data_IF_704816861673
#
_entry.id   IF_704816861673
#
_cell.length_a   1.000
_cell.length_b   1.000
_cell.length_c   1.000
_cell.angle_alpha   90.00
_cell.angle_beta   90.00
_cell.angle_gamma   90.00
#
_symmetry.space_group_name_H-M   'P 1'
#
loop_
_entity.id
_entity.type
_entity.pdbx_description
1 polymer ?
#
# COMPACT_ATOMS: atom_id res chain seq x y z
N UNK A 1 -17.98 12.83 -8.56
CA UNK A 1 -17.43 12.67 -7.16
C UNK A 1 -15.75 13.44 -7.00
N UNK A 2 -15.33 14.12 -6.23
CA UNK A 2 -13.74 14.70 -6.16
C UNK A 2 -13.07 13.94 -4.69
N UNK A 3 -12.12 13.40 -5.58
CA UNK A 3 -11.35 12.60 -4.82
C UNK A 3 -10.00 13.18 -4.42
N UNK A 4 -9.93 13.16 -3.23
CA UNK A 4 -8.06 13.68 -2.71
C UNK A 4 -7.73 12.97 -2.76
N UNK A 5 -6.10 12.05 -3.22
CA UNK A 5 -5.28 11.59 -2.86
C UNK A 5 -4.28 12.16 -2.37
N UNK A 6 -4.16 12.17 -1.16
CA UNK A 6 -2.78 12.64 -0.29
C UNK A 6 -1.87 11.81 -0.08
N UNK A 7 -0.68 12.36 0.03
CA UNK A 7 0.44 11.80 -0.36
C UNK A 7 0.58 11.42 -2.02
N UNK A 8 0.16 11.86 -2.78
CA UNK A 8 0.13 11.44 -4.50
C UNK A 8 0.92 11.57 -4.62
N UNK A 9 1.71 10.10 -4.66
CA UNK A 9 2.99 9.78 -5.16
C UNK A 9 2.62 8.71 -6.18
N UNK A 10 3.52 7.13 -6.60
CA UNK A 10 3.73 6.47 -7.56
C UNK A 10 2.14 5.85 -7.78
N UNK A 11 1.99 5.42 -5.98
CA UNK A 11 0.23 4.75 -6.33
C UNK A 11 -0.86 5.17 -6.43
N UNK A 12 -0.56 6.94 -5.82
CA UNK A 12 -2.05 7.80 -5.62
C UNK A 12 -1.92 7.70 -6.92
N UNK A 13 -1.13 8.23 -8.01
CA UNK A 13 -0.95 8.49 -9.27
C UNK A 13 -1.59 7.66 -10.16
N UNK A 14 -1.05 6.41 -9.79
CA UNK A 14 -1.72 5.01 -10.73
C UNK A 14 -3.30 5.24 -10.38
N UNK A 15 -3.68 5.18 -9.47
CA UNK A 15 -4.94 5.12 -8.83
C UNK A 15 -5.96 6.03 -9.50
N UNK A 16 -5.38 6.97 -9.09
CA UNK A 16 -6.19 8.49 -10.10
C UNK A 16 -6.55 8.18 -11.42
N UNK A 17 -5.26 7.50 -12.05
CA UNK A 17 -5.40 7.25 -13.67
C UNK A 17 -6.35 6.34 -13.83
N UNK A 18 -6.64 5.84 -13.30
CA UNK A 18 -7.48 4.62 -13.20
C UNK A 18 -9.31 5.33 -13.03
N UNK A 19 -9.14 6.55 -12.22
CA UNK A 19 -10.42 6.97 -11.99
C UNK A 19 -10.68 7.94 -12.41
N UNK A 20 -9.69 9.17 -13.29
CA UNK A 20 -9.97 10.30 -13.59
C UNK A 20 -11.22 10.41 -14.67
N UNK A 21 -11.38 9.18 -15.30
CA UNK A 21 -12.53 9.34 -16.67
C UNK A 21 -13.76 9.49 -15.60
N UNK A 22 -14.47 9.06 -14.92
CA UNK A 22 -15.06 9.30 -13.79
C UNK A 22 -15.23 9.99 -13.07
N UNK A 23 -13.84 10.63 -12.39
CA UNK A 23 -14.03 10.87 -11.13
C UNK A 23 -12.90 12.57 -11.32
N UNK A 24 -13.14 13.85 -10.41
CA UNK A 24 -12.55 14.82 -10.07
C UNK A 24 -11.32 14.26 -9.31
N UNK A 25 -10.37 14.09 -9.68
CA UNK A 25 -8.84 13.84 -9.19
C UNK A 25 -8.22 14.67 -8.23
N UNK A 26 -8.02 14.66 -7.49
CA UNK A 26 -6.72 15.83 -6.83
C UNK A 26 -5.60 15.43 -6.08
N UNK A 27 -4.54 15.71 -6.14
CA UNK A 27 -3.31 15.35 -5.69
C UNK A 27 -2.81 15.99 -4.71
N UNK A 28 -2.45 15.79 -3.24
CA UNK A 28 -1.58 16.55 -2.60
C UNK A 28 -0.61 16.42 -2.52
N UNK A 29 0.69 16.70 -2.79
CA UNK A 29 2.26 16.45 -2.46
C UNK A 29 2.99 17.91 -2.25
N UNK A 30 3.84 17.52 -1.78
CA UNK A 30 4.91 18.78 -1.11
C UNK A 30 5.45 19.86 -2.66
N UNK A 31 5.69 18.64 -3.77
CA UNK A 31 5.79 18.92 -5.17
C UNK A 31 5.26 18.53 -6.05
N UNK A 32 3.86 19.17 -6.61
CA UNK A 32 3.20 18.50 -7.21
C UNK A 32 3.31 19.07 -8.68
N UNK A 33 4.28 19.46 -9.45
CA UNK A 33 4.45 19.74 -10.81
C UNK A 33 4.90 18.82 -11.53
N UNK A 34 5.51 17.48 -10.62
CA UNK A 34 5.24 16.04 -11.45
C UNK A 34 4.35 15.34 -11.91
N UNK A 35 2.62 15.78 -10.74
CA UNK A 35 1.90 15.11 -11.44
C UNK A 35 1.04 15.19 -12.53
N UNK A 36 0.04 14.07 -13.17
CA UNK A 36 0.24 14.29 -14.37
C UNK A 36 -1.28 15.09 -14.78
N UNK A 37 -1.41 15.68 -15.75
CA UNK A 37 -2.19 16.46 -16.09
C UNK A 37 -4.07 16.04 -15.42
N UNK A 38 -4.38 14.90 -15.60
CA UNK A 38 -5.48 14.73 -15.29
C UNK A 38 -5.83 14.02 -13.45
N UNK A 39 -4.51 14.86 -12.92
CA UNK A 39 -4.93 15.32 -11.51
C UNK A 39 -4.69 16.49 -10.74
N UNK A 40 -5.91 17.27 -10.91
CA UNK A 40 -5.35 18.55 -10.08
C UNK A 40 -4.22 19.01 -9.06
N UNK A 41 -3.45 19.77 -9.23
CA UNK A 41 -2.38 19.52 -7.97
C UNK A 41 -2.40 20.37 -6.77
N UNK A 42 -2.49 20.24 -5.80
CA UNK A 42 -2.43 20.74 -4.15
C UNK A 42 -1.33 20.71 -3.56
N UNK A 43 -0.46 21.65 -3.71
CA UNK A 43 0.69 21.90 -2.88
C UNK A 43 0.67 21.79 -1.28
N UNK A 44 1.68 20.80 -0.88
CA UNK A 44 1.59 20.57 0.63
C UNK A 44 1.99 19.56 1.68
N UNK A 45 1.62 19.14 2.66
CA UNK A 45 1.58 18.01 3.71
C UNK A 45 0.40 17.74 3.89
N UNK A 46 0.42 16.69 4.25
CA UNK A 46 -0.61 16.30 5.35
C UNK A 46 -0.84 16.82 7.06
N UNK A 47 0.83 16.51 7.25
CA UNK A 47 1.35 17.33 8.37
C UNK A 47 0.78 19.43 9.09
N UNK A 48 0.49 19.51 7.58
CA UNK A 48 0.08 20.98 7.79
C UNK A 48 -1.30 21.00 8.37
N UNK A 49 -2.13 21.61 9.27
CA UNK A 49 -3.19 21.30 10.33
C UNK A 49 -3.70 22.58 9.42
N UNK A 50 -3.34 23.87 9.64
CA UNK A 50 -3.99 24.62 8.35
C UNK A 50 -4.58 24.69 6.97
N UNK A 51 -3.43 23.91 6.04
CA UNK A 51 -3.33 23.28 4.88
C UNK A 51 -4.92 22.69 4.84
N UNK A 52 -4.54 21.55 5.40
CA UNK A 52 -5.40 20.57 5.65
C UNK A 52 -6.91 20.71 6.26
N UNK A 53 -7.16 22.12 6.94
CA UNK A 53 -8.54 22.38 6.84
C UNK A 53 -9.26 23.05 5.51
N UNK A 54 -8.29 23.95 5.03
CA UNK A 54 -8.67 24.70 3.52
C UNK A 54 -8.97 23.63 2.40
N UNK A 55 -8.18 22.66 2.47
CA UNK A 55 -8.28 21.41 1.80
C UNK A 55 -9.43 21.00 1.69
N UNK A 56 -9.81 20.34 3.15
CA UNK A 56 -10.93 19.65 3.37
C UNK A 56 -12.37 20.84 3.13
N UNK A 57 -12.34 21.77 2.87
CA UNK A 57 -13.15 22.51 2.97
C UNK A 57 -13.52 23.35 1.20
N UNK A 58 -12.73 22.56 0.46
CA UNK A 58 -13.24 22.20 -1.02
C UNK A 58 -13.96 21.62 -1.14
N UNK A 59 -14.22 20.57 -0.26
CA UNK A 59 -15.31 19.65 -0.36
C UNK A 59 -15.13 18.51 -0.81
N UNK A 60 -14.09 17.36 -0.74
CA UNK A 60 -13.60 16.25 -1.28
C UNK A 60 -14.93 15.23 -0.55
N UNK A 61 -15.38 14.50 -1.74
CA UNK A 61 -16.48 13.41 -1.03
C UNK A 61 -15.26 11.93 -0.37
N UNK A 62 -14.51 11.74 -0.73
CA UNK A 62 -13.09 10.92 -0.65
C UNK A 62 -12.05 11.35 -0.63
N UNK A 63 -11.27 10.32 0.28
CA UNK A 63 -9.64 10.85 0.91
C UNK A 63 -8.86 9.89 0.87
N UNK A 64 -8.12 9.75 -0.28
CA UNK A 64 -7.43 8.33 -0.48
C UNK A 64 -5.93 8.78 0.14
N UNK A 65 -5.11 8.20 1.39
CA UNK A 65 -3.98 8.30 1.81
C UNK A 65 -3.22 7.37 1.57
N UNK A 66 -1.92 7.95 0.70
CA UNK A 66 -1.19 6.91 -0.23
C UNK A 66 0.04 7.00 0.39
N UNK A 67 0.48 7.59 1.62
CA UNK A 67 1.77 8.26 2.40
C UNK A 67 2.52 7.22 2.18
N UNK A 68 4.34 7.77 2.34
CA UNK A 68 5.39 7.12 2.27
C UNK A 68 6.26 7.47 2.84
N UNK A 69 7.14 7.59 3.60
CA UNK A 69 8.24 7.70 4.33
C UNK A 69 9.54 8.30 3.82
N UNK A 70 9.58 9.37 4.19
CA UNK A 70 11.06 9.78 3.49
C UNK A 70 12.11 8.60 4.11
N UNK A 71 12.17 8.21 4.77
CA UNK A 71 13.24 7.27 4.47
C UNK A 71 12.86 6.22 5.72
N UNK A 72 13.53 5.03 6.22
CA UNK A 72 12.71 4.00 6.79
C UNK A 72 13.78 3.56 8.41
N UNK A 73 13.43 5.25 8.79
CA UNK A 73 13.49 5.55 10.91
C UNK A 73 12.47 5.69 11.40
N UNK A 74 12.01 5.32 12.55
CA UNK A 74 11.01 5.73 13.51
C UNK A 74 10.53 7.22 13.31
N UNK A 75 11.28 8.38 13.06
CA UNK A 75 11.08 9.71 12.76
C UNK A 75 10.56 10.33 11.55
N UNK A 76 10.82 9.37 10.60
CA UNK A 76 9.93 9.57 9.31
C UNK A 76 8.58 9.16 8.83
N UNK A 77 8.52 7.51 9.75
CA UNK A 77 7.80 6.83 9.74
C UNK A 77 6.34 7.41 11.06
N UNK A 78 6.95 8.20 11.96
CA UNK A 78 5.81 8.62 12.72
C UNK A 78 5.32 10.47 11.81
N UNK A 79 6.27 10.89 11.31
CA UNK A 79 5.69 11.93 10.74
C UNK A 79 4.89 11.50 9.49
N UNK A 80 4.88 10.55 8.81
CA UNK A 80 4.17 10.27 7.17
C UNK A 80 3.27 9.50 8.07
N UNK A 81 2.84 8.87 8.96
CA UNK A 81 1.68 7.73 9.42
C UNK A 81 0.99 8.39 10.65
N UNK A 82 1.61 8.65 11.72
CA UNK A 82 0.78 9.12 13.00
C UNK A 82 0.88 10.45 13.17
N UNK A 83 1.41 11.37 12.75
CA UNK A 83 1.41 12.72 12.23
C UNK A 83 -0.12 13.28 11.38
N UNK A 84 0.61 12.37 10.44
CA UNK A 84 -0.58 12.93 9.33
C UNK A 84 -1.75 12.39 9.44
N UNK A 85 -1.83 11.40 10.54
CA UNK A 85 -2.75 10.62 10.97
C UNK A 85 -3.81 11.17 12.27
N UNK A 86 -2.91 12.31 12.80
CA UNK A 86 -3.81 13.15 13.97
C UNK A 86 -4.24 14.51 13.29
N UNK A 87 -3.08 14.85 12.55
CA UNK A 87 -3.60 16.33 11.66
C UNK A 87 -5.00 15.91 10.91
N UNK A 88 -5.17 14.98 10.29
CA UNK A 88 -6.07 14.64 9.69
C UNK A 88 -7.25 14.76 10.07
N UNK A 89 -7.11 14.26 11.81
CA UNK A 89 -8.35 14.14 12.48
C UNK A 89 -8.92 15.49 12.92
N UNK A 90 -7.74 16.03 13.40
CA UNK A 90 -8.01 17.58 13.99
C UNK A 90 -8.31 18.48 12.64
N UNK A 91 -8.32 18.32 11.60
CA UNK A 91 -8.64 18.94 10.78
C UNK A 91 -10.06 18.76 10.39
N UNK A 92 -10.04 17.32 10.35
CA UNK A 92 -11.95 17.29 10.50
C UNK A 92 -12.69 17.99 11.32
N UNK A 93 -12.25 18.07 12.34
CA UNK A 93 -13.14 19.01 13.63
C UNK A 93 -13.23 20.46 13.30
N UNK A 94 -12.20 20.97 12.61
CA UNK A 94 -12.19 22.40 12.81
C UNK A 94 -12.71 22.75 10.81
N UNK A 95 -13.07 22.12 10.26
CA UNK A 95 -13.26 21.96 8.71
C UNK A 95 -14.86 22.21 8.65
N UNK A 96 -15.96 22.95 7.71
CA UNK A 96 -16.99 22.68 7.44
C UNK A 96 -17.86 21.71 6.82
N UNK A 97 -16.13 21.23 5.81
CA UNK A 97 -16.87 20.26 5.08
C UNK A 97 -15.69 18.67 5.24
N UNK A 98 -16.03 18.06 5.20
CA UNK A 98 -15.26 16.71 5.57
C UNK A 98 -15.83 15.64 4.88
N UNK A 99 -14.83 14.64 4.33
CA UNK A 99 -15.00 13.22 3.26
C UNK A 99 -16.28 12.54 3.76
N UNK A 100 -16.73 11.80 3.40
CA UNK A 100 -17.45 10.33 3.12
C UNK A 100 -16.71 9.71 3.59
N UNK A 101 -15.98 9.22 2.92
CA UNK A 101 -14.85 7.95 3.05
C UNK A 101 -13.60 8.34 2.87
N UNK A 102 -12.91 7.43 4.22
CA UNK A 102 -11.35 7.99 4.24
C UNK A 102 -10.83 6.08 3.80
N UNK A 103 -10.03 6.60 2.39
CA UNK A 103 -9.15 4.90 2.51
C UNK A 103 -7.55 5.28 3.00
N UNK A 104 -7.08 4.46 3.60
CA UNK A 104 -5.75 4.67 4.70
C UNK A 104 -5.09 3.42 4.35
N UNK A 105 -3.94 3.99 3.59
CA UNK A 105 -2.93 2.45 3.16
C UNK A 105 -2.13 2.32 4.27
N UNK A 106 -2.00 1.14 4.71
CA UNK A 106 -1.10 0.64 5.63
C UNK A 106 -0.48 -0.77 5.01
N UNK A 107 0.38 -1.42 5.86
CA UNK A 107 1.05 -2.47 5.18
C UNK A 107 0.85 -4.05 6.38
N UNK A 108 1.07 -5.05 5.85
CA UNK A 108 0.96 -6.32 6.60
C UNK A 108 2.31 -6.30 7.76
N UNK A 109 3.19 -5.26 7.67
CA UNK A 109 4.40 -5.50 8.79
C UNK A 109 3.68 -5.65 10.17
N UNK A 110 2.14 -5.23 10.15
CA UNK A 110 1.79 -4.73 11.28
C UNK A 110 1.08 -6.48 12.03
N UNK A 111 1.20 -7.51 11.10
CA UNK A 111 1.84 -8.91 11.84
C UNK A 111 3.04 -9.35 12.49
N UNK A 112 3.05 -9.99 13.30
CA UNK A 112 3.92 -10.62 13.86
C UNK A 112 4.28 -11.78 13.31
N UNK A 113 5.30 -12.57 14.02
CA UNK A 113 5.90 -13.83 13.57
C UNK A 113 4.79 -14.94 13.77
N UNK A 114 3.64 -15.54 13.18
CA UNK A 114 2.65 -16.24 13.31
C UNK A 114 3.15 -17.90 12.63
N UNK A 115 4.74 -18.50 12.97
CA UNK A 115 5.40 -19.32 12.12
C UNK A 115 4.73 -20.15 11.13
N UNK A 116 4.59 -19.33 10.27
CA UNK A 116 4.36 -19.70 8.95
C UNK A 116 3.12 -20.02 8.92
N UNK A 117 2.00 -19.66 9.49
CA UNK A 117 0.59 -19.34 9.68
C UNK A 117 0.13 -18.33 8.59
N UNK A 118 -1.25 -19.31 8.48
CA UNK A 118 -2.11 -17.59 7.91
C UNK A 118 -2.79 -16.73 8.78
N UNK A 119 -2.65 -15.34 8.31
CA UNK A 119 -3.20 -14.26 9.03
C UNK A 119 -3.87 -13.54 8.25
N UNK A 120 -5.25 -13.21 8.54
CA UNK A 120 -6.35 -12.21 7.79
C UNK A 120 -6.84 -11.21 8.28
N UNK A 121 -7.58 -10.62 8.22
CA UNK A 121 -8.09 -9.36 8.94
C UNK A 121 -8.74 -9.36 10.01
N UNK A 122 -9.21 -10.72 10.50
CA UNK A 122 -9.52 -10.69 12.08
C UNK A 122 -8.19 -11.43 13.12
N UNK A 123 -6.99 -11.75 12.49
CA UNK A 123 -5.93 -11.75 13.20
C UNK A 123 -5.23 -11.02 13.97
N UNK A 124 -4.79 -11.30 15.14
CA UNK A 124 -4.69 -10.48 15.80
C UNK A 124 -2.86 -9.59 15.60
N UNK A 125 -2.82 -8.28 15.34
CA UNK A 125 -1.47 -7.36 15.23
C UNK A 125 -0.98 -7.37 16.16
N UNK A 126 0.42 -8.01 16.06
CA UNK A 126 1.27 -8.14 17.54
C UNK A 126 2.62 -7.79 16.26
N UNK A 127 3.18 -6.48 15.93
CA UNK A 127 3.84 -5.82 15.52
C UNK A 127 5.15 -5.96 16.14
N UNK A 128 6.23 -6.11 15.71
CA UNK A 128 7.39 -6.51 16.32
C UNK A 128 8.49 -5.18 16.10
N UNK A 129 8.62 -5.10 14.74
CA UNK A 129 9.08 -3.64 14.60
C UNK A 129 8.96 -2.03 14.73
N UNK A 130 9.39 -1.29 14.76
CA UNK A 130 9.09 0.22 15.26
C UNK A 130 8.14 0.59 13.90
N UNK A 131 7.95 0.51 13.03
CA UNK A 131 7.13 0.43 11.43
C UNK A 131 6.04 -0.32 11.62
N UNK A 132 5.93 -1.24 11.60
CA UNK A 132 4.34 -1.34 11.82
C UNK A 132 3.69 -0.88 13.28
N UNK A 133 3.99 -0.55 14.63
CA UNK A 133 3.57 0.12 15.61
C UNK A 133 3.41 1.71 15.27
N UNK A 134 4.28 1.70 14.61
CA UNK A 134 3.56 3.44 14.10
C UNK A 134 2.94 2.73 13.09
N UNK A 135 2.19 2.18 12.11
CA UNK A 135 1.43 1.77 11.56
C UNK A 135 0.12 1.51 11.91
N UNK A 136 0.09 0.87 13.31
CA UNK A 136 -1.05 0.48 14.13
C UNK A 136 -1.69 2.13 14.78
N UNK A 137 -0.26 2.42 15.34
CA UNK A 137 -0.67 3.74 16.11
C UNK A 137 -1.87 5.16 15.07
N UNK A 138 -1.15 4.75 13.70
CA UNK A 138 -1.80 5.90 12.79
C UNK A 138 -3.55 4.85 12.35
N UNK A 139 -3.43 3.65 11.89
CA UNK A 139 -4.76 2.80 11.75
C UNK A 139 -5.86 3.32 13.00
N UNK A 140 -5.46 3.37 14.06
CA UNK A 140 -6.08 3.62 15.39
C UNK A 140 -6.64 5.14 15.29
N UNK A 141 -5.30 6.16 14.84
CA UNK A 141 -6.38 7.22 14.48
C UNK A 141 -7.41 7.49 13.21
N UNK A 142 -7.18 6.68 12.48
CA UNK A 142 -8.36 6.70 11.13
C UNK A 142 -9.28 6.69 11.87
N UNK A 143 -9.75 4.97 12.21
CA UNK A 143 -10.43 4.13 12.76
C UNK A 143 -11.87 5.10 13.60
N UNK A 144 -11.00 6.29 14.48
CA UNK A 144 -11.62 7.27 15.13
C UNK A 144 -12.35 8.35 14.66
N UNK A 145 -11.98 8.46 13.45
CA UNK A 145 -12.89 9.24 12.10
C UNK A 145 -14.42 9.43 12.32
N UNK A 146 -14.86 10.78 12.26
CA UNK A 146 -16.45 10.44 12.26
C UNK A 146 -16.89 10.41 10.77
N UNK A 147 -16.30 9.66 10.24
CA UNK A 147 -16.90 9.29 8.58
C UNK A 147 -16.56 8.13 8.71
N UNK A 148 -17.07 7.17 7.23
CA UNK A 148 -16.50 5.71 6.83
C UNK A 148 -14.92 5.68 6.36
N UNK A 149 -14.37 4.53 7.20
CA UNK A 149 -12.94 4.43 6.87
C UNK A 149 -12.52 3.04 6.28
N UNK A 150 -11.60 2.82 5.37
CA UNK A 150 -11.07 1.68 5.32
C UNK A 150 -9.61 1.36 5.33
N UNK A 151 -8.84 0.33 6.00
CA UNK A 151 -7.39 0.54 6.14
C UNK A 151 -7.23 -0.74 4.92
N UNK A 152 -6.40 -0.31 4.01
CA UNK A 152 -5.71 -1.18 3.11
C UNK A 152 -4.36 -1.80 3.03
N UNK A 153 -3.84 -2.99 4.04
CA UNK A 153 -2.75 -3.51 4.56
C UNK A 153 -2.54 -4.14 3.02
N UNK A 154 -1.46 -3.07 2.73
CA UNK A 154 -0.34 -4.12 1.49
C UNK A 154 0.61 -4.95 1.82
N UNK A 155 1.09 -6.22 0.85
CA UNK A 155 1.88 -6.88 1.46
C UNK A 155 3.34 -5.90 0.79
N UNK A 156 4.43 -6.31 0.18
CA UNK A 156 5.67 -6.16 -0.07
C UNK A 156 5.32 -5.66 -1.76
N UNK A 157 5.10 -4.32 -1.87
CA UNK A 157 4.71 -3.90 -3.02
C UNK A 157 6.56 -3.70 -4.03
N UNK A 158 5.80 -4.70 -5.30
CA UNK A 158 7.16 -4.49 -6.08
C UNK A 158 6.45 -4.49 -7.90
N UNK A 159 7.09 -3.71 -8.34
CA UNK A 159 6.78 -3.10 -10.05
C UNK A 159 7.60 -2.25 -10.26
N UNK A 160 7.40 -1.52 -11.65
CA UNK A 160 8.05 -0.54 -11.97
C UNK A 160 9.05 0.09 -11.40
N UNK A 161 10.08 0.73 -11.19
CA UNK A 161 10.76 1.63 -10.26
C UNK A 161 11.20 0.75 -8.86
N UNK A 162 10.36 -0.40 -8.31
CA UNK A 162 10.67 -1.40 -7.25
C UNK A 162 10.96 -2.63 -7.30
N UNK A 163 12.49 -2.82 -8.49
CA UNK A 163 12.85 -3.75 -8.58
C UNK A 163 13.64 -4.95 -7.74
N UNK A 164 14.14 -4.08 -6.36
CA UNK A 164 15.10 -4.36 -5.33
C UNK A 164 15.08 -6.08 -5.64
N UNK A 165 14.34 -6.79 -5.74
CA UNK A 165 14.21 -8.51 -5.58
C UNK A 165 14.98 -8.91 -6.83
N UNK A 166 14.53 -8.10 -8.34
CA UNK A 166 15.35 -8.69 -8.86
C UNK A 166 16.96 -8.10 -9.29
N UNK A 167 17.24 -6.92 -9.07
CA UNK A 167 18.03 -6.75 -8.73
C UNK A 167 19.41 -7.56 -7.41
N UNK A 168 18.87 -7.62 -6.72
CA UNK A 168 19.60 -9.01 -5.73
C UNK A 168 19.71 -10.47 -6.31
N UNK A 169 18.78 -10.96 -7.51
CA UNK A 169 18.86 -12.13 -7.87
C UNK A 169 20.28 -11.76 -8.96
N UNK A 170 20.28 -10.77 -10.11
CA UNK A 170 21.19 -10.36 -10.67
C UNK A 170 22.59 -10.48 -10.37
N UNK A 171 22.94 -9.89 -8.97
CA UNK A 171 23.63 -9.75 -7.92
C UNK A 171 24.05 -11.38 -7.46
N UNK A 172 23.23 -12.74 -7.69
CA UNK A 172 23.59 -13.51 -7.14
C UNK A 172 23.08 -14.25 -5.69
N UNK A 173 22.16 -13.33 -5.35
CA UNK A 173 22.11 -13.54 -3.71
C UNK A 173 20.58 -14.17 -3.80
N UNK A 174 21.09 -15.45 -3.19
CA UNK A 174 20.28 -16.54 -3.10
C UNK A 174 19.56 -16.57 -1.29
N UNK A 175 18.83 -17.36 -1.14
CA UNK A 175 18.29 -17.56 0.23
C UNK A 175 18.32 -19.29 0.52
N UNK A 176 18.31 -20.13 1.48
CA UNK A 176 18.39 -21.13 1.80
C UNK A 176 17.14 -21.58 1.77
N UNK A 177 16.65 -22.61 1.81
CA UNK A 177 15.10 -23.63 2.01
C UNK A 177 15.01 -23.47 3.48
N UNK A 178 15.52 -23.51 4.48
CA UNK A 178 15.45 -23.28 6.09
C UNK A 178 16.70 -21.98 6.44
N UNK A 179 16.00 -21.63 7.27
CA UNK A 179 14.66 -22.20 8.11
C UNK A 179 14.02 -21.06 7.04
N UNK A 180 12.39 -21.66 7.20
CA UNK A 180 11.31 -21.15 5.67
C UNK A 180 10.93 -19.71 6.14
N UNK A 181 10.63 -18.91 5.08
CA UNK A 181 10.41 -17.11 5.31
C UNK A 181 9.70 -16.71 4.07
N UNK A 182 8.50 -16.86 4.22
CA UNK A 182 7.20 -16.92 3.20
C UNK A 182 7.59 -15.15 2.70
N UNK A 183 7.37 -14.76 1.95
CA UNK A 183 6.73 -13.52 1.18
C UNK A 183 5.55 -13.47 0.82
N UNK A 184 4.99 -12.42 0.95
CA UNK A 184 3.64 -11.77 0.45
C UNK A 184 4.24 -10.30 -0.07
N UNK A 185 3.31 -10.26 -1.16
CA UNK A 185 3.85 -9.43 -2.51
C UNK A 185 2.74 -8.86 -3.09
N UNK A 186 2.56 -7.72 -3.45
CA UNK A 186 1.46 -7.19 -4.35
C UNK A 186 2.27 -6.64 -5.58
N UNK A 187 1.77 -6.11 -6.77
CA UNK A 187 2.32 -5.73 -7.87
C UNK A 187 1.39 -4.36 -7.89
N UNK A 188 2.46 -3.14 -8.02
CA UNK A 188 2.14 -1.84 -8.78
C UNK A 188 0.98 -1.67 -9.17
N UNK A 189 0.22 -2.09 -9.98
CA UNK A 189 -0.81 -1.77 -10.42
C UNK A 189 -1.96 -2.38 -9.93
N UNK A 190 -2.08 -3.61 -9.54
CA UNK A 190 -2.72 -4.05 -8.61
C UNK A 190 -2.91 -3.49 -7.32
N UNK A 191 -1.66 -2.65 -6.82
CA UNK A 191 -2.19 -2.03 -5.58
C UNK A 191 -3.19 -0.66 -5.84
N UNK A 192 -2.79 -0.11 -7.20
CA UNK A 192 -3.75 1.04 -7.71
C UNK A 192 -5.21 0.39 -8.08
N UNK A 193 -5.08 -0.63 -8.09
CA UNK A 193 -6.73 -1.44 -8.84
C UNK A 193 -7.59 -1.68 -7.95
N UNK A 194 -6.68 -1.85 -6.60
CA UNK A 194 -7.62 -2.37 -5.72
C UNK A 194 -8.05 -1.22 -4.75
N UNK A 195 -7.14 -0.18 -4.93
CA UNK A 195 -7.90 1.30 -4.73
C UNK A 195 -8.94 2.17 -5.46
N UNK A 196 -8.89 1.90 -6.70
CA UNK A 196 -9.08 2.09 -7.57
C UNK A 196 -11.03 1.42 -7.02
N UNK A 197 -10.69 -0.04 -6.98
CA UNK A 197 -12.19 -0.69 -6.76
C UNK A 197 -12.56 -0.20 -5.92
N UNK A 198 -12.53 -0.34 -4.35
CA UNK A 198 -12.51 0.43 -2.99
C UNK A 198 -13.63 1.76 -3.41
N UNK A 199 -12.69 2.44 -4.51
CA UNK A 199 -13.61 4.14 -4.68
C UNK A 199 -15.09 3.36 -5.30
N UNK A 200 -14.50 2.81 -6.18
CA UNK A 200 -15.88 2.65 -7.05
C UNK A 200 -17.35 1.99 -6.42
N UNK A 201 -16.72 1.32 -5.65
CA UNK A 201 -17.33 0.40 -4.52
C UNK A 201 -18.67 0.61 -4.31
N UNK A 202 -17.58 1.95 -3.61
CA UNK A 202 -18.47 3.32 -2.50
C UNK A 202 -19.40 3.73 -3.22
N UNK A 203 -19.04 4.83 -4.52
CA UNK A 203 -19.62 5.72 -5.10
C UNK A 203 -20.75 4.79 -5.90
N UNK A 204 -21.07 3.19 -6.21
CA UNK A 204 -21.99 1.84 -6.45
C UNK A 204 -22.67 1.95 -5.50
N UNK A 205 -22.74 2.64 -3.83
CA UNK A 205 -23.34 2.33 -2.80
C UNK A 205 -23.07 1.19 -2.16
N UNK A 206 -22.03 0.42 -2.66
CA UNK A 206 -21.78 -1.01 -1.85
C UNK A 206 -21.28 -0.90 -0.39
N UNK A 207 -21.66 -1.40 0.39
CA UNK A 207 -20.78 -1.46 1.93
C UNK A 207 -19.67 -2.15 1.78
N UNK A 208 -18.45 -1.36 2.53
CA UNK A 208 -17.25 -1.94 2.56
C UNK A 208 -17.01 -2.10 3.71
N UNK A 209 -16.39 -3.44 4.01
CA UNK A 209 -15.10 -3.77 5.18
C UNK A 209 -14.66 -2.34 5.35
N UNK A 210 -14.25 -2.36 6.87
CA UNK A 210 -13.42 -1.35 7.38
C UNK A 210 -11.88 -1.87 7.03
N UNK A 211 -11.26 -2.93 6.67
CA UNK A 211 -10.15 -3.51 6.39
C UNK A 211 -9.86 -4.58 5.44
N UNK A 212 -8.92 -4.32 4.69
CA UNK A 212 -8.76 -5.18 3.77
C UNK A 212 -7.27 -5.54 3.71
N UNK A 213 -6.86 -6.83 3.70
CA UNK A 213 -5.22 -7.14 3.21
C UNK A 213 -4.98 -7.36 1.84
N UNK A 214 -4.32 -6.47 1.22
CA UNK A 214 -4.30 -6.74 -0.11
C UNK A 214 -2.83 -7.36 -0.12
N UNK A 215 -2.51 -8.60 -0.56
CA UNK A 215 -1.42 -9.13 -1.54
C UNK A 215 -2.21 -10.11 -2.71
N UNK A 216 -0.88 -10.87 -3.38
CA UNK A 216 -1.32 -11.36 -4.23
C UNK A 216 -1.83 -13.00 -4.17
N UNK A 217 -2.60 -13.75 -5.08
CA UNK A 217 -2.85 -14.99 -4.41
C UNK A 217 -1.97 -16.12 -4.45
N UNK A 218 -0.96 -15.87 -4.53
CA UNK A 218 0.12 -16.93 -4.73
C UNK A 218 1.39 -16.77 -3.31
N UNK A 219 1.36 -16.42 -2.13
CA UNK A 219 2.65 -16.22 -1.13
C UNK A 219 3.14 -17.60 -1.45
N UNK A 220 4.65 -17.27 -1.54
CA UNK A 220 5.83 -18.11 -1.93
C UNK A 220 7.07 -18.22 -0.71
N UNK A 221 7.72 -18.57 -0.64
CA UNK A 221 9.08 -18.68 0.27
C UNK A 221 10.15 -17.78 -0.41
N UNK A 222 10.74 -17.19 0.26
CA UNK A 222 11.84 -16.52 -0.18
C UNK A 222 13.04 -17.36 -1.10
N UNK A 223 13.16 -18.35 -0.69
CA UNK A 223 14.07 -19.66 -1.63
C UNK A 223 13.18 -19.83 -3.10
N UNK A 224 12.16 -20.00 -3.36
CA UNK A 224 11.24 -20.69 -3.89
C UNK A 224 10.93 -19.37 -5.50
N UNK A 225 10.78 -18.27 -4.53
CA UNK A 225 10.99 -17.10 -5.14
C UNK A 225 11.95 -16.81 -6.16
N UNK A 226 13.51 -16.52 -5.09
CA UNK A 226 14.86 -16.73 -6.00
C UNK A 226 15.17 -17.75 -6.64
N UNK A 227 14.57 -19.04 -6.77
CA UNK A 227 15.34 -19.77 -7.48
C UNK A 227 14.25 -19.59 -8.84
N UNK A 228 12.81 -19.54 -8.71
CA UNK A 228 12.11 -19.13 -10.04
C UNK A 228 12.85 -17.63 -10.69
N UNK A 229 12.77 -16.88 -10.05
CA UNK A 229 13.36 -15.82 -10.86
C UNK A 229 15.04 -16.05 -11.58
N UNK A 230 15.83 -16.79 -10.46
CA UNK A 230 17.14 -17.09 -11.28
C UNK A 230 17.08 -17.76 -12.02
N UNK A 231 16.25 -18.88 -12.68
CA UNK A 231 15.91 -20.01 -13.51
C UNK A 231 15.62 -18.36 -14.97
N UNK A 232 14.65 -17.54 -14.81
CA UNK A 232 14.06 -16.66 -15.76
C UNK A 232 15.03 -15.98 -16.00
N UNK A 233 16.19 -15.60 -15.07
CA UNK A 233 17.34 -14.50 -15.83
C UNK A 233 18.59 -15.33 -15.92
N UNK A 234 18.65 -16.57 -15.70
CA UNK A 234 20.06 -17.52 -16.36
C UNK A 234 21.30 -17.15 -15.24
N UNK A 235 20.24 -17.18 -14.17
CA UNK A 235 21.49 -16.45 -12.84
C UNK A 235 21.85 -18.00 -11.79
N UNK A 236 23.21 -17.93 -11.42
CA UNK A 236 23.53 -18.74 -10.45
C UNK A 236 23.36 -17.83 -9.24
N UNK A 237 22.86 -18.45 -8.21
CA UNK A 237 22.54 -18.31 -6.49
C UNK A 237 23.82 -18.74 -5.66
N UNK A 238 24.28 -17.61 -4.89
CA UNK A 238 24.69 -18.41 -3.89
C UNK A 238 23.58 -18.25 -2.24
N UNK A 239 23.56 -18.73 -1.47
CA UNK A 239 23.06 -18.41 -0.75
C UNK A 239 23.59 -17.91 0.48
N UNK A 240 22.95 -16.92 0.78
CA UNK A 240 22.88 -16.11 2.41
C UNK A 240 22.53 -15.92 3.26
N UNK A 241 22.91 -16.14 4.58
CA UNK A 241 22.03 -16.42 5.83
C UNK A 241 21.54 -14.73 6.12
N UNK A 242 20.89 -15.04 6.58
CA UNK A 242 20.30 -13.94 7.32
C UNK A 242 18.99 -14.20 8.31
N UNK A 243 18.79 -13.63 8.91
CA UNK A 243 18.05 -13.32 10.26
C UNK A 243 16.70 -13.76 9.64
N UNK A 244 16.20 -14.40 10.74
CA UNK A 244 14.76 -15.04 10.65
C UNK A 244 14.15 -13.92 10.67
N UNK A 245 12.95 -13.19 9.95
CA UNK A 245 12.22 -12.00 10.15
C UNK A 245 10.88 -12.70 10.24
N UNK A 246 9.73 -12.15 10.19
CA UNK A 246 8.57 -12.21 10.78
C UNK A 246 7.96 -13.48 9.77
N UNK A 247 7.64 -14.43 10.28
CA UNK A 247 6.95 -15.50 8.74
C UNK A 247 5.79 -15.67 9.06
N UNK A 248 4.92 -14.97 7.68
CA UNK A 248 3.32 -15.99 8.01
C UNK A 248 2.60 -15.55 6.25
N UNK A 249 1.84 -16.77 6.21
CA UNK A 249 1.28 -16.00 4.91
C UNK A 249 -0.05 -15.36 5.06
N UNK A 250 0.32 -14.16 4.14
CA UNK A 250 -1.22 -13.15 4.29
C UNK A 250 -2.61 -13.94 3.15
N UNK A 251 -4.00 -14.06 3.91
CA UNK A 251 -4.59 -14.44 3.24
C UNK A 251 -5.53 -12.91 2.11
N UNK A 252 -5.80 -12.58 1.04
CA UNK A 252 -6.93 -11.75 0.86
C UNK A 252 -8.45 -11.89 0.32
N UNK A 253 -8.61 -13.10 1.44
CA UNK A 253 -10.04 -13.72 0.74
C UNK A 253 -11.09 -13.00 1.00
N UNK A 254 -10.60 -11.94 1.94
CA UNK A 254 -11.83 -10.14 1.67
C UNK A 254 -11.91 -9.76 0.56
N UNK A 255 -11.00 -9.56 0.42
CA UNK A 255 -10.34 -8.53 -0.98
C UNK A 255 -11.17 -8.95 -2.25
N UNK A 256 -11.05 -10.60 -2.87
CA UNK A 256 -11.28 -11.24 -3.65
C UNK A 256 -13.19 -11.20 -3.40
N UNK A 257 -13.49 -11.65 -2.00
CA UNK A 257 -14.99 -11.76 -1.79
C UNK A 257 -15.60 -10.02 -2.08
N UNK A 258 -14.93 -9.01 -1.72
CA UNK A 258 -15.59 -8.03 -2.55
C UNK A 258 -15.66 -7.79 -4.20
N UNK A 259 -15.19 -8.87 -4.90
CA UNK A 259 -15.02 -8.98 -6.60
C UNK A 259 -13.90 -7.91 -6.86
N UNK A 260 -12.46 -7.93 -6.03
CA UNK A 260 -11.85 -7.29 -6.81
C UNK A 260 -11.18 -8.39 -7.73
N UNK A 261 -10.69 -8.43 -8.95
CA UNK A 261 -9.83 -9.21 -9.82
C UNK A 261 -8.43 -8.30 -10.02
N UNK A 262 -7.38 -9.55 -10.07
CA UNK A 262 -5.89 -9.15 -9.96
C UNK A 262 -5.40 -9.25 -11.38
N UNK A 263 -5.19 -8.32 -11.72
CA UNK A 263 -4.22 -7.58 -13.00
C UNK A 263 -2.91 -8.89 -13.20
N UNK A 264 -2.44 -9.20 -12.12
CA UNK A 264 -1.11 -9.82 -12.15
C UNK A 264 -1.63 -10.89 -10.35
N UNK A 265 -2.02 -12.07 -10.59
CA UNK A 265 -2.64 -12.95 -9.41
C UNK A 265 -1.29 -13.59 -8.69
N UNK A 266 0.09 -13.36 -9.53
CA UNK A 266 0.58 -14.15 -8.66
C UNK A 266 2.01 -13.42 -9.07
N UNK A 267 3.05 -13.88 -8.31
CA UNK A 267 4.86 -13.15 -8.44
C UNK A 267 5.04 -13.61 -9.87
N UNK A 268 4.55 -14.77 -10.45
CA UNK A 268 5.37 -15.21 -11.37
C UNK A 268 4.67 -14.07 -12.79
N UNK A 269 3.62 -13.98 -13.33
CA UNK A 269 3.01 -12.80 -14.09
C UNK A 269 3.51 -11.71 -13.62
N UNK A 270 3.84 -10.90 -12.66
CA UNK A 270 4.49 -9.54 -11.86
C UNK A 270 5.96 -9.33 -12.31
N UNK A 271 6.67 -10.46 -12.01
CA UNK A 271 8.21 -10.49 -12.33
C UNK A 271 7.49 -10.93 -13.96
N UNK A 272 7.29 -11.80 -14.41
CA UNK A 272 7.67 -11.70 -16.39
C UNK A 272 7.31 -10.16 -16.64
N UNK A 273 6.94 -9.87 -16.26
CA UNK A 273 6.31 -8.51 -16.90
C UNK A 273 7.56 -7.54 -16.21
N UNK A 274 7.86 -7.99 -15.52
CA UNK A 274 9.35 -6.54 -15.17
C UNK A 274 10.25 -7.09 -15.89
N UNK A 275 10.77 -8.21 -16.08
CA UNK A 275 11.53 -9.10 -16.89
C UNK A 275 12.12 -8.48 -18.65
N UNK A 276 10.57 -8.53 -18.91
CA UNK A 276 9.95 -8.47 -20.45
C UNK A 276 10.37 -7.01 -20.91
N UNK A 277 10.19 -6.22 -19.60
CA UNK A 277 10.04 -4.82 -19.92
C UNK A 277 11.89 -4.27 -19.62
N UNK A 278 12.84 -5.09 -19.40
CA UNK A 278 13.88 -4.39 -19.14
C UNK A 278 14.58 -5.35 -20.28
N UNK A 279 14.22 -6.22 -21.10
CA UNK A 279 14.72 -7.21 -22.45
C UNK A 279 14.79 -5.68 -23.45
N UNK A 280 13.69 -4.89 -23.16
CA UNK A 280 13.55 -4.12 -24.27
C UNK A 280 13.95 -2.84 -24.21
#
# INVERSE_FOLDING_TARGET
>A
MKILFAGCGDIGSRSASRLAADFDCFGLKRNPQTLPDFISPLAGSMTDLDLMVEVLNQGFDILVATLTPGGFTPEAYQRAYVDSAKTLASAMTLATSVPKLVIWVSSTSVYGNCNGDWVDEQSPTTALSFSGKLLLEAEQQIEALPCATVIVRFSGIYGPGRTRMLDQIIAGKGRPAQPEQWSNRIYSEDCAGVLAHLVRAFDAGKELDSLYIATDCAPVTQHDLRIWLAEQLEVELIDEIVEQKAIRRCSNQRLLDSGYEFFYPSYKEGYQSLIDARLK
#
